data_IF_261579192427
#
_entry.id   IF_261579192427
#
_cell.length_a   1.000
_cell.length_b   1.000
_cell.length_c   1.000
_cell.angle_alpha   90.00
_cell.angle_beta   90.00
_cell.angle_gamma   90.00
#
_symmetry.space_group_name_H-M   'P 1'
#
loop_
_entity.id
_entity.type
_entity.pdbx_description
1 polymer ?
#
# COMPACT_ATOMS: atom_id res chain seq x y z
N UNK A 1 5.41 -12.94 12.70
CA UNK A 1 6.54 -13.69 11.69
C UNK A 1 6.61 -12.84 10.71
N UNK A 2 7.69 -12.12 10.73
CA UNK A 2 7.76 -11.36 9.39
C UNK A 2 9.01 -12.28 8.57
N UNK A 3 8.33 -12.36 7.17
CA UNK A 3 8.98 -13.57 6.77
C UNK A 3 10.50 -13.12 6.13
N UNK A 4 11.19 -13.68 6.22
CA UNK A 4 13.01 -14.03 5.95
C UNK A 4 13.30 -13.63 4.69
N UNK A 5 14.39 -13.12 4.65
CA UNK A 5 14.85 -12.59 3.25
C UNK A 5 14.39 -13.62 2.36
N UNK A 6 14.45 -13.30 1.20
CA UNK A 6 13.61 -14.26 0.08
C UNK A 6 12.27 -14.57 0.43
N UNK A 7 11.55 -13.97 0.94
CA UNK A 7 9.69 -14.38 1.26
C UNK A 7 9.04 -13.90 -0.14
N UNK A 8 9.29 -12.77 -1.04
CA UNK A 8 7.86 -12.50 -1.67
C UNK A 8 9.01 -12.46 -2.97
N UNK A 9 8.57 -13.26 -4.08
CA UNK A 9 8.94 -13.33 -5.26
C UNK A 9 8.24 -13.26 -6.57
N UNK A 10 9.04 -12.49 -7.30
CA UNK A 10 8.24 -12.01 -8.83
C UNK A 10 8.43 -13.42 -9.99
N UNK A 11 7.72 -14.01 -10.07
CA UNK A 11 7.56 -15.37 -11.12
C UNK A 11 7.10 -14.76 -12.01
N UNK A 12 8.11 -14.84 -13.02
CA UNK A 12 7.83 -14.76 -14.88
C UNK A 12 8.29 -16.11 -15.63
N UNK A 13 7.99 -16.11 -16.51
CA UNK A 13 8.42 -16.99 -17.67
C UNK A 13 9.94 -17.49 -17.35
N UNK A 14 11.03 -16.40 -16.79
CA UNK A 14 12.40 -16.34 -16.45
C UNK A 14 12.51 -16.56 -15.20
N UNK A 15 13.79 -16.78 -14.78
CA UNK A 15 14.17 -17.34 -13.29
C UNK A 15 13.47 -15.89 -12.42
N UNK A 16 12.47 -16.57 -11.53
CA UNK A 16 11.76 -15.97 -10.06
C UNK A 16 13.09 -15.13 -9.65
N UNK A 17 13.14 -13.38 -9.63
CA UNK A 17 13.51 -12.65 -8.43
C UNK A 17 13.40 -11.93 -7.56
N UNK A 18 13.55 -11.47 -5.97
CA UNK A 18 13.12 -11.09 -5.26
C UNK A 18 12.39 -9.60 -5.54
N UNK A 19 11.13 -9.55 -4.73
CA UNK A 19 9.83 -8.31 -5.22
C UNK A 19 9.12 -8.48 -3.39
N UNK A 20 8.96 -6.83 -3.68
CA UNK A 20 8.56 -6.27 -2.44
C UNK A 20 6.55 -5.53 -2.85
N UNK A 21 5.71 -5.74 -1.92
CA UNK A 21 4.22 -5.78 -1.91
C UNK A 21 3.72 -4.74 -0.79
N UNK A 22 3.69 -3.55 -1.22
CA UNK A 22 2.61 -2.53 -0.16
C UNK A 22 1.68 -3.32 -0.53
N UNK A 23 0.95 -3.67 0.24
CA UNK A 23 -0.63 -3.70 0.86
C UNK A 23 -1.18 -2.46 1.58
N UNK A 24 -1.97 -2.03 1.42
CA UNK A 24 -2.56 -0.45 1.66
C UNK A 24 -4.00 -0.65 2.27
N UNK A 25 -4.40 -0.99 3.10
CA UNK A 25 -6.07 -0.86 3.54
C UNK A 25 -6.37 0.80 3.53
N UNK A 26 -7.38 1.27 2.76
CA UNK A 26 -7.47 2.69 3.38
C UNK A 26 -9.20 2.76 3.06
N UNK A 27 -10.01 3.89 3.70
CA UNK A 27 -10.79 4.27 3.48
C UNK A 27 -11.55 4.58 2.18
N UNK A 28 -12.14 4.14 1.61
CA UNK A 28 -13.28 4.46 0.34
C UNK A 28 -13.16 6.10 0.04
N UNK A 29 -13.39 6.28 -0.95
CA UNK A 29 -14.15 7.61 -1.22
C UNK A 29 -13.16 8.60 -2.30
N UNK A 30 -12.01 8.21 -1.92
CA UNK A 30 -10.65 9.06 -2.42
C UNK A 30 -10.63 8.62 -4.31
N UNK A 31 -10.75 9.65 -5.25
CA UNK A 31 -10.64 9.20 -6.72
C UNK A 31 -9.08 8.37 -7.09
N UNK A 32 -9.20 7.90 -8.26
CA UNK A 32 -8.06 6.83 -8.39
C UNK A 32 -6.64 7.79 -9.14
N UNK A 33 -6.85 8.81 -9.42
CA UNK A 33 -5.82 9.79 -9.34
C UNK A 33 -5.31 10.14 -8.02
N UNK A 34 -5.36 10.04 -7.17
CA UNK A 34 -5.13 10.52 -5.87
C UNK A 34 -4.36 9.46 -5.53
N UNK A 35 -4.60 8.08 -5.58
CA UNK A 35 -4.50 7.09 -5.07
C UNK A 35 -3.33 6.66 -6.09
N UNK A 36 -3.35 6.83 -7.39
CA UNK A 36 -2.15 7.20 -8.60
C UNK A 36 -0.94 7.75 -7.34
N UNK A 37 -1.29 8.83 -7.26
CA UNK A 37 -0.13 10.11 -7.09
C UNK A 37 0.59 9.76 -5.31
N UNK A 38 -0.71 8.65 -4.75
CA UNK A 38 -0.06 8.07 -3.12
C UNK A 38 0.86 6.95 -3.71
N UNK A 39 0.56 6.02 -5.01
CA UNK A 39 1.35 4.98 -4.97
C UNK A 39 2.62 5.54 -5.67
N UNK A 40 3.27 6.57 -6.38
CA UNK A 40 4.09 7.10 -6.66
C UNK A 40 4.97 7.32 -5.67
N UNK A 41 4.67 8.08 -4.68
CA UNK A 41 4.86 8.68 -3.97
C UNK A 41 5.48 7.82 -2.66
N UNK A 42 4.80 6.75 -2.78
CA UNK A 42 5.34 5.45 -1.62
C UNK A 42 6.15 4.70 -2.47
N UNK A 43 6.82 4.09 -3.62
CA UNK A 43 6.93 3.81 -4.77
C UNK A 43 8.60 3.89 -4.56
N UNK A 44 7.99 5.93 -4.80
CA UNK A 44 9.85 6.65 -4.51
C UNK A 44 10.30 6.98 -2.91
N UNK A 45 9.87 6.42 -2.30
CA UNK A 45 9.87 6.54 -0.80
C UNK A 45 10.74 5.04 -0.67
N UNK A 46 10.13 3.73 -1.40
CA UNK A 46 10.72 2.60 -1.30
C UNK A 46 12.42 2.59 -1.94
N UNK A 47 12.07 2.99 -3.00
CA UNK A 47 12.90 2.64 -3.65
C UNK A 47 14.55 4.29 -3.00
N UNK A 48 14.11 5.14 -2.32
CA UNK A 48 14.96 6.16 -1.69
C UNK A 48 15.46 5.59 -0.66
N UNK A 49 14.69 5.49 0.29
CA UNK A 49 15.14 5.02 1.71
C UNK A 49 15.34 3.12 1.85
N UNK A 50 14.67 2.11 1.33
CA UNK A 50 15.41 0.97 1.15
C UNK A 50 15.68 0.45 -0.46
N UNK A 51 16.05 1.60 -0.96
CA UNK A 51 17.46 1.21 -2.38
C UNK A 51 16.93 0.11 -3.19
N UNK A 52 14.92 -0.13 -3.07
CA UNK A 52 14.82 -1.24 -3.84
C UNK A 52 14.66 -0.73 -5.59
N UNK A 53 14.42 -1.49 -6.25
CA UNK A 53 14.18 -1.49 -7.42
C UNK A 53 12.95 -0.96 -8.09
N UNK A 54 12.13 -0.48 -9.06
CA UNK A 54 11.17 -0.24 -9.57
C UNK A 54 10.29 -1.36 -9.62
N UNK A 55 11.00 -2.24 -10.87
CA UNK A 55 9.96 -3.18 -11.31
C UNK A 55 10.20 -4.52 -10.38
N UNK A 56 10.60 -4.35 -8.93
CA UNK A 56 10.45 -5.06 -7.57
C UNK A 56 8.90 -5.05 -6.56
N UNK A 57 8.71 -3.37 -7.23
CA UNK A 57 7.56 -2.95 -6.53
C UNK A 57 6.34 -3.33 -7.03
N UNK A 58 5.24 -3.60 -6.08
CA UNK A 58 3.45 -3.58 -6.70
C UNK A 58 2.82 -2.69 -5.41
N UNK A 59 2.06 -2.07 -5.24
CA UNK A 59 1.20 -1.00 -4.24
C UNK A 59 -0.37 -1.42 -4.27
N UNK A 60 -0.91 -1.95 -3.62
CA UNK A 60 -1.89 -2.89 -4.00
C UNK A 60 -3.23 -1.61 -2.90
N UNK A 61 -4.17 -1.03 -3.21
CA UNK A 61 -5.14 -0.60 -2.22
C UNK A 61 -6.13 -1.57 -1.93
N UNK A 62 -6.58 -2.34 -0.61
CA UNK A 62 -8.10 -2.36 -0.36
C UNK A 62 -8.57 -1.46 -0.09
N UNK A 63 -9.48 -0.95 -0.37
CA UNK A 63 -10.61 0.10 0.25
C UNK A 63 -11.69 -0.40 0.84
N UNK A 64 -12.07 0.66 2.07
CA UNK A 64 -12.96 0.10 3.08
C UNK A 64 -14.18 1.57 3.48
N UNK A 65 -15.20 0.83 3.70
CA UNK A 65 -16.18 1.54 4.32
C UNK A 65 -15.35 2.27 6.01
N UNK A 66 -15.55 3.62 6.59
CA UNK A 66 -14.84 3.62 7.35
C UNK A 66 -15.53 2.68 9.24
N UNK A 67 -16.75 2.69 8.34
CA UNK A 67 -17.01 1.58 9.61
C UNK A 67 -16.72 0.48 10.05
N UNK A 68 -15.75 -0.42 8.93
CA UNK A 68 -14.93 -1.52 8.77
C UNK A 68 -13.82 -1.58 9.51
N UNK A 69 -13.05 -0.04 9.44
CA UNK A 69 -11.98 0.27 10.64
C UNK A 69 -12.18 0.56 12.00
N UNK A 70 -11.70 -0.18 12.76
CA UNK A 70 -11.46 0.08 14.21
C UNK A 70 -10.27 0.61 14.72
N UNK A 71 -10.11 2.35 15.27
CA UNK A 71 -9.18 2.70 14.99
C UNK A 71 -8.87 2.93 16.66
N UNK A 72 -8.71 1.96 18.11
CA UNK A 72 -8.70 2.51 19.22
C UNK A 72 -8.37 3.47 19.87
N UNK A 73 -7.13 4.21 19.14
CA UNK A 73 -6.62 5.46 19.21
C UNK A 73 -7.32 6.96 19.16
N UNK A 74 -8.46 6.49 18.34
CA UNK A 74 -9.02 7.09 17.39
C UNK A 74 -10.92 7.21 18.23
N UNK A 75 -11.18 6.53 19.09
CA UNK A 75 -12.12 6.20 19.26
C UNK A 75 -13.36 5.45 19.01
N UNK A 76 -12.88 4.46 18.07
CA UNK A 76 -13.66 3.49 17.46
C UNK A 76 -13.71 3.11 16.55
N UNK A 77 -14.85 2.77 15.43
CA UNK A 77 -15.05 3.06 14.25
C UNK A 77 -14.74 4.18 13.52
N UNK A 78 -14.14 3.82 12.52
CA UNK A 78 -14.00 5.08 11.59
C UNK A 78 -15.13 5.56 10.95
N UNK A 79 -15.01 7.07 10.58
CA UNK A 79 -15.35 8.05 9.75
C UNK A 79 -15.03 7.55 8.07
N UNK A 80 -16.22 7.52 7.35
CA UNK A 80 -15.77 7.55 5.94
C UNK A 80 -15.16 8.87 5.40
N UNK A 81 -14.33 8.62 4.25
CA UNK A 81 -13.32 9.55 3.78
C UNK A 81 -14.15 10.90 3.38
N UNK A 82 -14.23 12.03 3.78
CA UNK A 82 -14.89 13.32 2.85
C UNK A 82 -13.93 14.39 1.94
N UNK A 83 -14.02 14.96 1.08
CA UNK A 83 -13.09 15.48 0.16
C UNK A 83 -12.84 17.09 0.88
N UNK A 84 -13.39 17.18 2.16
CA UNK A 84 -12.38 17.72 2.54
C UNK A 84 -11.02 17.60 4.16
N UNK A 85 -10.57 16.44 3.75
CA UNK A 85 -9.90 15.81 4.31
C UNK A 85 -8.41 15.90 3.46
N UNK A 86 -7.31 15.79 3.48
CA UNK A 86 -6.16 15.93 2.85
C UNK A 86 -5.61 14.97 2.65
#
# INVERSE_FOLDING_TARGET
MLLGEGSVWRCTDDEPYPSALLMCDIREGRPPEMRAELAEALISACVEILGLCIEQLNVEFTQHKGDEMYHPMLGGLSDDWTPDEK
#
